data_IF_195761072998
#
_entry.id   IF_195761072998
#
_cell.length_a   1.000
_cell.length_b   1.000
_cell.length_c   1.000
_cell.angle_alpha   90.00
_cell.angle_beta   90.00
_cell.angle_gamma   90.00
#
_symmetry.space_group_name_H-M   'P 1'
#
loop_
_entity.id
_entity.type
_entity.pdbx_description
1 polymer ?
#
# COMPACT_ATOMS: atom_id res chain seq x y z
N UNK A 1 13.84 -5.37 -8.28
CA UNK A 1 12.05 -5.96 -8.54
C UNK A 1 12.44 -5.82 -10.31
N UNK A 2 13.02 -5.11 -11.00
CA UNK A 2 12.76 -5.10 -12.15
C UNK A 2 13.35 -6.16 -13.21
N UNK A 3 14.50 -6.78 -12.49
CA UNK A 3 15.88 -7.44 -12.71
C UNK A 3 15.22 -8.55 -13.72
N UNK A 4 14.36 -9.63 -13.01
CA UNK A 4 13.99 -10.74 -13.68
C UNK A 4 12.93 -10.59 -15.06
N UNK A 5 12.06 -8.67 -15.15
CA UNK A 5 11.76 -8.96 -16.25
C UNK A 5 12.43 -8.53 -17.80
N UNK A 6 13.82 -7.41 -17.12
CA UNK A 6 14.72 -7.37 -18.07
C UNK A 6 15.73 -8.56 -18.51
N UNK A 7 15.57 -9.56 -17.64
CA UNK A 7 16.22 -11.02 -18.06
C UNK A 7 15.81 -11.75 -19.04
N UNK A 8 14.31 -11.84 -18.79
CA UNK A 8 12.86 -12.60 -19.67
C UNK A 8 12.92 -11.64 -20.51
N UNK A 9 12.93 -10.51 -20.49
CA UNK A 9 12.80 -9.63 -21.84
C UNK A 9 14.04 -9.57 -22.62
N UNK A 10 14.92 -9.89 -22.03
CA UNK A 10 16.68 -9.72 -23.30
C UNK A 10 16.41 -11.16 -23.49
N UNK A 11 16.08 -12.56 -23.16
CA UNK A 11 15.81 -13.78 -23.76
C UNK A 11 14.63 -13.81 -25.00
N UNK A 12 13.51 -12.85 -25.05
CA UNK A 12 12.90 -12.94 -25.58
C UNK A 12 13.59 -11.81 -26.82
N UNK A 13 13.92 -10.79 -26.51
CA UNK A 13 15.06 -10.43 -27.80
C UNK A 13 16.13 -11.16 -28.70
N UNK A 14 16.22 -12.36 -27.83
CA UNK A 14 17.18 -13.05 -28.25
C UNK A 14 16.71 -14.11 -29.32
N UNK A 15 15.68 -14.39 -28.51
CA UNK A 15 15.07 -15.78 -29.44
C UNK A 15 14.34 -15.24 -30.67
N UNK A 16 13.77 -13.46 -30.64
CA UNK A 16 12.72 -13.07 -32.17
C UNK A 16 14.28 -12.25 -32.82
N UNK A 17 15.18 -12.55 -32.36
CA UNK A 17 16.57 -11.99 -33.34
C UNK A 17 16.80 -13.15 -34.38
N UNK A 18 17.28 -14.63 -33.32
CA UNK A 18 17.26 -15.86 -34.46
C UNK A 18 16.32 -16.14 -35.18
N UNK A 19 15.33 -15.84 -34.97
CA UNK A 19 13.93 -16.31 -35.93
C UNK A 19 13.40 -15.59 -37.34
N UNK A 20 14.39 -14.16 -37.62
CA UNK A 20 14.17 -13.43 -38.39
C UNK A 20 14.95 -12.98 -39.35
N UNK A 21 15.60 -13.32 -40.27
CA UNK A 21 15.84 -12.40 -41.35
C UNK A 21 15.13 -11.52 -42.11
N UNK A 22 14.16 -11.51 -42.18
CA UNK A 22 13.05 -10.79 -43.11
C UNK A 22 12.11 -10.23 -42.86
N UNK A 23 12.21 -9.26 -41.50
CA UNK A 23 11.13 -8.57 -40.45
C UNK A 23 11.67 -7.47 -39.74
N UNK A 24 12.55 -7.38 -40.44
CA UNK A 24 13.37 -5.69 -39.59
C UNK A 24 12.56 -4.48 -39.66
N UNK A 25 11.49 -4.37 -40.48
CA UNK A 25 11.06 -2.85 -40.33
C UNK A 25 9.60 -3.50 -39.35
N UNK A 26 9.40 -4.05 -38.52
CA UNK A 26 7.99 -4.59 -37.89
C UNK A 26 8.47 -4.94 -35.85
N UNK A 27 10.31 -5.44 -36.37
CA UNK A 27 11.12 -5.49 -35.28
C UNK A 27 11.17 -4.31 -34.50
N UNK A 28 11.70 -3.41 -35.54
CA UNK A 28 11.93 -1.88 -34.84
C UNK A 28 11.19 -1.13 -34.31
N UNK A 29 9.78 -1.20 -35.03
CA UNK A 29 8.57 -0.32 -34.60
C UNK A 29 8.32 -1.15 -33.11
N UNK A 30 8.28 -2.58 -33.10
CA UNK A 30 7.73 -3.24 -31.51
C UNK A 30 8.67 -2.68 -30.40
N UNK A 31 9.94 -2.53 -30.94
CA UNK A 31 10.87 -1.86 -30.09
C UNK A 31 11.00 -0.41 -29.70
N UNK A 32 10.55 0.31 -30.72
CA UNK A 32 10.46 1.65 -30.06
C UNK A 32 9.15 1.97 -29.14
N UNK A 33 8.02 0.90 -29.87
CA UNK A 33 6.84 1.49 -29.13
C UNK A 33 7.07 1.15 -28.00
N UNK A 34 7.55 -0.33 -27.51
CA UNK A 34 8.25 -0.92 -26.37
C UNK A 34 9.13 0.54 -25.19
N UNK A 35 10.23 0.87 -26.07
CA UNK A 35 11.01 2.21 -25.24
C UNK A 35 9.78 2.86 -25.28
N UNK A 36 9.04 3.55 -25.49
CA UNK A 36 8.30 4.39 -25.41
C UNK A 36 7.57 4.45 -23.96
N UNK A 37 6.20 3.13 -24.01
CA UNK A 37 5.85 2.58 -22.77
C UNK A 37 6.18 2.91 -21.89
N UNK A 38 7.73 2.00 -21.73
CA UNK A 38 8.80 1.69 -20.42
C UNK A 38 9.21 3.25 -20.23
N UNK A 39 9.69 4.52 -20.88
CA UNK A 39 9.96 5.81 -20.67
C UNK A 39 8.45 6.19 -20.07
N UNK A 40 7.34 6.05 -20.89
CA UNK A 40 6.13 6.67 -20.01
C UNK A 40 5.85 5.80 -18.75
N UNK A 41 5.69 4.64 -18.65
CA UNK A 41 5.93 4.02 -17.32
C UNK A 41 7.07 4.76 -15.88
N UNK A 42 8.43 5.13 -16.41
CA UNK A 42 9.23 5.30 -15.63
C UNK A 42 8.79 6.86 -15.27
N UNK A 43 8.40 8.36 -16.47
CA UNK A 43 7.91 8.98 -15.88
C UNK A 43 6.47 9.01 -14.81
N UNK A 44 5.65 8.60 -14.94
CA UNK A 44 4.40 8.41 -14.20
C UNK A 44 4.87 8.14 -12.83
N UNK A 45 6.04 7.06 -13.25
CA UNK A 45 5.88 6.67 -11.36
C UNK A 45 7.48 7.95 -10.63
N UNK A 46 7.75 8.29 -11.67
CA UNK A 46 8.59 9.51 -10.80
C UNK A 46 7.58 10.56 -10.49
N UNK A 47 6.48 11.03 -11.24
CA UNK A 47 5.45 12.01 -10.68
C UNK A 47 4.80 11.36 -9.62
N UNK A 48 4.43 10.15 -9.31
CA UNK A 48 3.57 9.85 -8.61
C UNK A 48 4.85 9.66 -6.94
N UNK A 49 5.63 9.29 -7.66
CA UNK A 49 6.84 9.51 -6.06
C UNK A 49 6.69 11.18 -5.48
N UNK A 50 7.05 11.97 -6.69
CA UNK A 50 6.87 13.24 -6.51
C UNK A 50 5.62 13.96 -5.84
N UNK A 51 4.39 13.05 -6.37
CA UNK A 51 3.16 14.06 -5.96
C UNK A 51 3.21 13.11 -4.35
N UNK A 52 3.44 12.18 -3.90
CA UNK A 52 3.59 11.42 -2.77
C UNK A 52 4.68 12.15 -1.72
N UNK A 53 5.85 12.75 -2.49
CA UNK A 53 6.59 13.68 -1.09
C UNK A 53 5.61 14.89 -1.12
N UNK A 54 5.62 15.67 -2.03
CA UNK A 54 4.52 16.95 -2.04
C UNK A 54 3.38 16.76 -0.73
N UNK A 55 2.71 15.52 -1.13
CA UNK A 55 1.67 15.22 -0.20
C UNK A 55 2.09 15.19 1.16
N UNK A 56 2.94 14.46 1.75
CA UNK A 56 3.60 14.28 3.09
C UNK A 56 4.29 15.65 3.11
N UNK A 57 5.06 16.48 2.75
CA UNK A 57 5.35 17.79 3.22
C UNK A 57 3.96 18.53 3.51
N UNK A 58 2.80 18.46 2.75
CA UNK A 58 2.08 19.24 3.40
C UNK A 58 0.97 18.94 4.09
N UNK A 59 0.85 17.65 4.64
CA UNK A 59 0.09 16.29 5.38
C UNK A 59 0.90 16.78 6.69
N UNK A 60 2.31 16.55 6.68
CA UNK A 60 3.33 17.20 8.18
C UNK A 60 2.94 18.68 8.35
N UNK A 61 2.98 19.82 7.53
CA UNK A 61 2.40 21.38 7.57
C UNK A 61 0.90 21.79 8.57
N UNK A 62 0.24 20.83 7.64
CA UNK A 62 -1.17 20.76 8.46
C UNK A 62 -1.58 19.96 9.46
N UNK A 63 -0.40 19.15 10.21
CA UNK A 63 -0.11 18.40 11.24
C UNK A 63 0.21 19.56 12.27
N UNK A 64 0.84 20.06 11.91
CA UNK A 64 1.80 21.07 13.06
C UNK A 64 0.90 22.37 13.49
N UNK A 65 -0.11 22.29 12.44
CA UNK A 65 -0.76 23.58 12.27
C UNK A 65 -2.48 23.07 13.25
N UNK A 66 -2.46 22.09 12.80
CA UNK A 66 -3.87 21.20 13.58
C UNK A 66 -3.27 20.92 15.23
N UNK A 67 -1.89 20.42 15.67
CA UNK A 67 -1.57 20.28 16.79
C UNK A 67 -1.54 21.43 17.66
N UNK A 68 -0.92 22.73 16.99
CA UNK A 68 -1.12 23.84 17.78
C UNK A 68 -2.88 24.48 18.23
N UNK A 69 -3.22 24.08 17.39
CA UNK A 69 -5.15 24.64 17.84
C UNK A 69 -5.34 23.37 18.68
N UNK A 70 -4.99 21.86 18.61
CA UNK A 70 -5.87 21.63 19.64
C UNK A 70 -5.20 21.65 21.06
N UNK A 71 -3.68 22.10 20.91
CA UNK A 71 -3.09 22.84 21.89
C UNK A 71 -3.66 24.04 23.01
N UNK A 72 -4.09 25.21 21.66
CA UNK A 72 -4.85 26.74 22.47
C UNK A 72 -6.01 25.76 22.70
N UNK A 73 -6.87 25.03 21.94
CA UNK A 73 -8.41 24.74 22.46
C UNK A 73 -8.50 24.00 23.57
N UNK A 74 -7.18 22.57 24.05
CA UNK A 74 -6.92 22.46 25.40
C UNK A 74 -6.65 23.11 26.53
N UNK A 75 -5.79 23.72 26.24
CA UNK A 75 -5.80 25.11 27.43
C UNK A 75 -6.83 26.28 27.87
N UNK A 76 -7.93 26.20 26.87
CA UNK A 76 -9.18 27.13 27.15
C UNK A 76 -10.29 26.23 27.72
N UNK A 77 -10.66 24.48 27.16
CA UNK A 77 -10.75 24.23 27.82
C UNK A 77 -10.81 23.55 29.19
N UNK A 78 -9.30 23.03 29.11
CA UNK A 78 -8.82 22.50 30.72
C UNK A 78 -9.49 23.87 32.15
N UNK A 79 -9.53 25.22 32.03
CA UNK A 79 -10.17 25.89 32.64
C UNK A 79 -11.65 26.12 33.30
N UNK A 80 -12.77 25.20 31.87
CA UNK A 80 -14.14 24.21 32.28
C UNK A 80 -14.30 23.32 32.99
N UNK A 81 -13.43 22.63 32.66
CA UNK A 81 -13.35 20.94 33.28
C UNK A 81 -13.10 20.79 34.86
N UNK A 82 -13.22 22.11 35.46
CA UNK A 82 -13.09 21.66 36.84
C UNK A 82 -13.69 20.94 37.66
N UNK A 83 -13.34 19.98 38.36
CA UNK A 83 -13.77 19.17 39.32
C UNK A 83 -14.35 18.02 39.26
N UNK A 84 -14.55 17.74 38.16
CA UNK A 84 -15.28 16.64 37.16
C UNK A 84 -14.39 15.72 36.22
N UNK A 85 -14.16 14.36 37.81
CA UNK A 85 -13.19 13.39 36.90
C UNK A 85 -13.99 12.51 35.60
N UNK A 86 -14.86 12.49 35.57
CA UNK A 86 -15.69 11.88 34.53
C UNK A 86 -15.52 12.84 33.05
N UNK A 87 -16.18 14.18 33.03
CA UNK A 87 -16.24 15.23 32.06
C UNK A 87 -14.23 15.00 31.43
N UNK A 88 -13.34 14.98 32.39
CA UNK A 88 -12.04 14.63 32.07
C UNK A 88 -11.51 13.82 31.34
N UNK A 89 -12.84 12.47 31.72
CA UNK A 89 -12.60 11.20 30.87
C UNK A 89 -13.01 11.23 29.28
N UNK A 90 -14.38 11.51 29.28
CA UNK A 90 -15.25 11.94 28.35
C UNK A 90 -14.44 12.86 27.12
N UNK A 91 -13.79 13.66 27.55
CA UNK A 91 -12.59 15.17 26.88
C UNK A 91 -11.80 14.09 26.36
N UNK A 92 -10.65 13.71 26.98
CA UNK A 92 -9.73 12.70 26.82
C UNK A 92 -9.70 11.89 25.50
N UNK A 93 -10.77 11.22 25.84
CA UNK A 93 -11.52 9.72 25.06
C UNK A 93 -12.07 10.91 23.39
N UNK A 94 -12.40 12.24 23.68
CA UNK A 94 -12.59 12.67 22.53
C UNK A 94 -11.57 12.88 21.28
N UNK A 95 -11.02 13.71 22.49
CA UNK A 95 -9.44 14.21 21.78
C UNK A 95 -8.98 13.24 21.17
N UNK A 96 -8.64 12.07 22.08
CA UNK A 96 -8.51 10.63 20.93
C UNK A 96 -9.14 10.57 19.98
N UNK A 97 -10.24 10.40 19.71
CA UNK A 97 -11.27 9.88 19.00
C UNK A 97 -10.71 11.18 17.64
N UNK A 98 -11.13 12.12 17.93
CA UNK A 98 -10.97 13.09 17.04
C UNK A 98 -9.58 12.99 16.20
N UNK A 99 -8.07 12.68 16.99
CA UNK A 99 -6.55 13.19 16.54
C UNK A 99 -6.56 11.49 15.37
N UNK A 100 -7.18 10.69 15.88
CA UNK A 100 -7.79 9.44 15.01
C UNK A 100 -8.31 9.82 13.97
N UNK A 101 -8.85 10.33 13.86
CA UNK A 101 -10.17 10.74 12.44
C UNK A 101 -9.04 11.24 11.52
N UNK A 102 -8.53 12.94 12.17
CA UNK A 102 -7.59 13.59 11.33
C UNK A 102 -6.73 13.10 10.69
N UNK A 103 -5.85 11.91 11.40
CA UNK A 103 -4.79 10.85 10.75
C UNK A 103 -5.16 10.57 9.05
N UNK A 104 -6.01 10.09 8.87
CA UNK A 104 -6.47 9.87 7.68
C UNK A 104 -6.66 8.61 7.71
N UNK A 105 -6.66 7.64 9.19
CA UNK A 105 -6.66 6.26 9.31
C UNK A 105 -7.90 6.08 8.96
N UNK A 106 -8.49 4.70 8.38
CA UNK A 106 -9.90 3.97 8.14
C UNK A 106 -10.19 3.50 9.40
N UNK A 107 -11.56 3.94 10.04
CA UNK A 107 -12.08 3.29 11.60
C UNK A 107 -12.41 1.90 11.24
N UNK A 108 -12.98 1.30 11.80
CA UNK A 108 -13.25 -0.33 11.89
C UNK A 108 -12.04 -1.32 10.79
N UNK A 109 -10.92 -0.84 10.09
CA UNK A 109 -9.88 -1.29 9.62
C UNK A 109 -8.78 -0.85 9.79
N UNK A 110 -8.60 0.02 10.44
CA UNK A 110 -6.66 0.86 10.66
C UNK A 110 -7.02 0.79 12.09
N UNK A 111 -7.67 1.11 12.77
CA UNK A 111 -8.00 1.91 14.00
C UNK A 111 -9.59 1.18 14.24
N UNK A 112 -10.30 0.73 15.90
CA UNK A 112 -10.95 0.49 16.38
C UNK A 112 -11.16 1.28 17.63
N UNK A 113 -12.53 1.59 17.97
CA UNK A 113 -12.99 2.52 19.00
C UNK A 113 -13.28 1.61 20.03
N UNK A 114 -13.37 1.54 21.45
CA UNK A 114 -13.91 1.25 22.48
C UNK A 114 -13.97 -0.73 22.31
N UNK A 115 -13.67 -1.08 21.46
CA UNK A 115 -13.93 -2.81 21.27
C UNK A 115 -13.59 -3.63 22.36
N UNK A 116 -14.40 -4.50 22.73
CA UNK A 116 -14.47 -5.22 24.17
C UNK A 116 -13.50 -6.53 23.78
N UNK A 117 -12.78 -6.83 24.71
CA UNK A 117 -11.65 -7.88 24.83
C UNK A 117 -12.38 -8.79 26.40
N UNK A 118 -12.18 -9.80 26.27
CA UNK A 118 -12.63 -10.83 27.44
C UNK A 118 -11.16 -11.62 28.29
N UNK A 119 -10.54 -11.28 29.09
CA UNK A 119 -9.74 -12.43 29.49
C UNK A 119 -10.14 -14.06 29.93
N UNK A 120 -9.55 -15.03 30.32
CA UNK A 120 -9.95 -16.20 30.59
C UNK A 120 -10.76 -16.27 31.99
N UNK A 121 -11.41 -15.54 32.29
CA UNK A 121 -12.28 -15.35 33.72
C UNK A 121 -13.25 -14.68 33.37
N UNK A 122 -13.66 -14.37 32.29
CA UNK A 122 -14.67 -13.59 31.48
C UNK A 122 -14.75 -12.26 31.96
N UNK A 123 -13.82 -11.78 32.62
CA UNK A 123 -13.58 -10.08 32.75
C UNK A 123 -13.90 -9.39 31.48
N UNK A 124 -14.50 -8.32 30.94
CA UNK A 124 -14.01 -7.26 29.94
C UNK A 124 -13.60 -6.22 30.48
N UNK A 125 -12.88 -5.67 29.32
CA UNK A 125 -11.42 -5.47 29.00
C UNK A 125 -12.09 -4.27 27.93
N UNK A 126 -12.11 -3.29 27.98
CA UNK A 126 -12.32 -1.91 26.68
C UNK A 126 -11.14 -0.91 26.69
N UNK A 127 -10.59 -1.13 25.77
CA UNK A 127 -9.43 0.10 26.07
C UNK A 127 -10.43 0.94 24.37
N UNK A 128 -9.57 2.49 25.24
CA UNK A 128 -10.38 3.57 24.51
C UNK A 128 -10.01 3.44 23.03
N UNK A 129 -8.98 2.59 22.03
CA UNK A 129 -8.63 2.74 20.92
C UNK A 129 -7.77 1.49 20.50
N UNK A 130 -7.70 0.73 19.45
CA UNK A 130 -7.15 0.14 19.18
C UNK A 130 -6.26 0.36 18.09
N UNK A 131 -5.11 0.02 17.10
CA UNK A 131 -4.69 0.63 15.87
C UNK A 131 -3.89 -0.78 15.68
N UNK A 132 -4.73 -0.86 14.36
CA UNK A 132 -3.67 -2.12 13.22
C UNK A 132 -3.27 -1.86 12.79
N UNK A 133 -1.57 -2.99 12.64
CA UNK A 133 -0.57 -2.47 11.67
C UNK A 133 -0.64 -3.25 10.50
N UNK A 134 -0.25 -3.38 9.21
CA UNK A 134 -0.02 -3.94 7.38
C UNK A 134 0.19 -5.23 8.32
N UNK A 135 1.32 -5.46 9.49
CA UNK A 135 1.33 -7.08 9.12
C UNK A 135 0.54 -7.32 10.34
N UNK A 136 -0.30 -7.38 10.40
CA UNK A 136 -1.56 -7.82 11.26
C UNK A 136 -1.37 -7.18 12.98
N UNK A 137 -0.52 -6.71 13.15
CA UNK A 137 0.16 -6.55 14.57
C UNK A 137 -0.90 -5.05 15.16
N UNK A 138 -1.21 -4.99 16.73
CA UNK A 138 -1.89 -4.70 16.81
C UNK A 138 -1.15 -3.32 18.17
N UNK A 139 -1.77 -2.00 17.84
CA UNK A 139 -1.46 -1.30 19.35
C UNK A 139 -2.84 -1.14 20.34
N UNK A 140 -2.49 -0.95 21.53
CA UNK A 140 -3.52 -0.43 22.32
C UNK A 140 -2.83 1.01 22.30
N UNK A 141 -4.37 1.86 22.78
CA UNK A 141 -3.66 3.29 23.12
C UNK A 141 -5.42 3.09 24.22
N UNK A 142 -4.95 4.14 25.49
CA UNK A 142 -5.69 4.42 26.85
C UNK A 142 -5.67 6.07 26.82
N UNK A 143 -6.43 6.56 26.88
CA UNK A 143 -6.85 8.06 27.33
C UNK A 143 -6.83 8.32 28.77
N UNK A 144 -5.69 9.05 29.28
CA UNK A 144 -5.45 9.09 30.59
C UNK A 144 -5.20 10.54 30.64
N UNK A 145 -6.15 11.08 31.81
CA UNK A 145 -6.46 12.79 31.97
C UNK A 145 -6.15 12.83 33.39
N UNK A 146 -5.06 13.74 33.56
CA UNK A 146 -4.43 14.16 35.26
C UNK A 146 -4.22 15.57 34.99
N UNK A 147 -5.53 16.52 35.06
CA UNK A 147 -5.93 17.78 35.01
C UNK A 147 -5.53 18.71 36.25
N UNK A 148 -6.00 17.97 37.83
CA UNK A 148 -6.11 18.75 38.76
C UNK A 148 -4.59 19.53 39.28
N UNK A 149 -4.03 18.65 39.31
CA UNK A 149 -2.39 19.19 40.36
C UNK A 149 -1.88 19.61 39.35
N UNK A 150 -2.11 19.78 38.05
CA UNK A 150 -1.24 20.23 37.12
C UNK A 150 -2.08 22.10 37.00
N UNK A 151 -3.32 21.88 36.93
CA UNK A 151 -4.13 23.51 36.80
C UNK A 151 -3.51 23.86 38.70
N UNK A 152 -3.84 23.69 39.74
CA UNK A 152 -3.29 23.85 40.68
C UNK A 152 -1.92 24.47 40.93
N UNK A 153 -1.09 23.92 39.89
CA UNK A 153 0.24 24.04 40.11
C UNK A 153 0.24 25.79 38.93
N UNK A 154 -0.54 25.61 38.14
CA UNK A 154 -0.67 26.92 37.43
C UNK A 154 -1.34 27.99 37.60
N UNK A 155 -2.11 27.63 38.74
CA UNK A 155 -2.42 28.85 39.75
C UNK A 155 -2.18 29.20 40.58
N UNK A 156 -0.87 28.82 41.49
CA UNK A 156 -0.26 28.56 42.17
C UNK A 156 0.72 29.78 42.32
N UNK A 157 0.93 31.23 43.06
CA UNK A 157 1.90 31.90 42.93
C UNK A 157 3.13 32.10 43.56
N UNK A 158 3.30 30.91 44.94
CA UNK A 158 3.94 30.95 46.25
C UNK A 158 4.89 29.82 44.86
N UNK A 159 6.30 29.70 44.96
CA UNK A 159 7.03 28.72 44.35
C UNK A 159 6.67 27.48 44.67
N UNK A 160 7.39 27.52 46.24
CA UNK A 160 7.19 25.92 47.05
C UNK A 160 5.79 25.26 46.84
N UNK A 161 5.03 25.84 46.71
CA UNK A 161 3.09 25.09 46.98
C UNK A 161 3.28 24.97 45.53
N UNK A 162 3.80 25.52 44.26
CA UNK A 162 4.27 25.41 42.91
C UNK A 162 4.40 24.16 42.75
N UNK A 163 5.92 24.09 43.19
CA UNK A 163 6.65 22.35 43.27
C UNK A 163 5.96 21.50 43.33
N UNK A 164 5.26 21.45 44.61
CA UNK A 164 4.46 20.70 45.54
C UNK A 164 3.43 19.90 44.14
N UNK A 165 2.56 20.62 43.70
CA UNK A 165 1.57 20.62 42.95
C UNK A 165 2.17 19.69 41.54
N UNK A 166 3.31 20.01 41.12
CA UNK A 166 4.21 19.70 40.20
C UNK A 166 4.62 18.47 40.32
N UNK A 167 5.16 17.86 41.31
CA UNK A 167 5.18 16.80 41.98
C UNK A 167 3.94 15.72 42.20
N UNK A 168 2.94 16.22 42.80
CA UNK A 168 1.43 15.43 42.86
C UNK A 168 1.00 15.24 41.08
N UNK A 169 0.99 16.06 40.50
CA UNK A 169 0.82 16.20 38.82
C UNK A 169 1.81 14.57 38.28
N UNK A 170 3.06 14.28 38.70
CA UNK A 170 3.91 13.81 38.13
C UNK A 170 3.32 12.36 38.94
N UNK A 171 3.20 12.53 39.61
CA UNK A 171 2.77 11.36 41.06
C UNK A 171 1.56 10.98 40.16
N UNK A 172 0.31 11.33 40.01
CA UNK A 172 -0.75 11.01 39.06
C UNK A 172 -0.99 10.39 38.03
N UNK A 173 0.13 10.99 36.65
CA UNK A 173 0.26 10.35 36.13
C UNK A 173 1.57 8.86 36.15
N UNK A 174 2.02 8.38 37.44
CA UNK A 174 2.73 7.38 38.09
C UNK A 174 1.64 6.40 37.95
N UNK A 175 0.53 6.67 38.53
CA UNK A 175 -0.30 6.23 39.15
C UNK A 175 -1.19 5.27 37.99
N UNK A 176 -1.60 6.12 36.96
CA UNK A 176 -2.15 6.20 35.76
C UNK A 176 -1.49 4.97 35.07
N UNK A 177 -0.22 4.89 34.86
CA UNK A 177 0.68 3.94 34.46
C UNK A 177 0.48 2.45 35.33
N UNK A 178 0.62 2.77 36.41
CA UNK A 178 0.42 1.50 37.26
C UNK A 178 -0.91 0.82 37.04
N UNK A 179 -2.03 1.89 37.00
CA UNK A 179 -3.59 1.12 36.76
C UNK A 179 -3.61 0.30 35.55
N UNK A 180 -2.62 1.20 34.46
CA UNK A 180 -2.63 0.94 33.14
C UNK A 180 -2.09 -0.80 32.68
N UNK A 181 -0.82 -0.85 33.79
CA UNK A 181 0.15 -1.68 33.62
C UNK A 181 -0.32 -3.12 33.96
N UNK A 182 -1.38 -2.73 34.97
CA UNK A 182 -2.45 -3.94 35.93
C UNK A 182 -3.67 -4.73 35.15
N UNK A 183 -3.81 -3.87 34.02
CA UNK A 183 -5.08 -4.28 33.07
C UNK A 183 -4.20 -5.06 32.08
N UNK A 184 -3.14 -5.31 31.78
CA UNK A 184 -2.03 -6.05 30.92
C UNK A 184 -2.86 -6.68 29.66
N UNK A 185 -3.67 -5.36 29.14
CA UNK A 185 -4.05 -4.96 27.89
C UNK A 185 -2.95 -6.00 26.31
N UNK A 186 -1.49 -6.14 26.75
CA UNK A 186 -0.82 -6.17 25.69
C UNK A 186 -0.72 -7.88 26.03
N UNK A 187 -1.87 -8.79 26.68
CA UNK A 187 -2.08 -10.02 27.13
C UNK A 187 -3.44 -10.64 26.42
N UNK A 188 -4.22 -9.19 26.55
CA UNK A 188 -5.30 -9.38 26.09
C UNK A 188 -5.82 -9.27 25.03
N UNK A 189 -4.97 -8.29 24.16
CA UNK A 189 -5.33 -8.14 22.89
C UNK A 189 -4.55 -8.92 21.22
N UNK A 190 -5.02 -9.75 21.02
CA UNK A 190 -4.35 -10.68 19.87
C UNK A 190 -3.64 -9.79 19.16
N UNK A 191 -2.10 -10.15 18.85
CA UNK A 191 -0.82 -9.91 18.31
C UNK A 191 -0.56 -8.26 18.84
N UNK A 192 -0.72 -7.71 20.14
CA UNK A 192 -0.64 -6.74 20.60
C UNK A 192 1.32 -6.79 20.33
N UNK A 193 1.71 -5.53 19.98
CA UNK A 193 3.04 -5.27 20.05
C UNK A 193 4.21 -5.18 21.19
N UNK A 194 3.40 -5.40 22.47
CA UNK A 194 4.00 -5.90 23.91
C UNK A 194 3.99 -4.82 24.64
N UNK A 195 3.09 -3.48 23.98
CA UNK A 195 3.20 -2.25 24.71
C UNK A 195 2.21 -1.74 24.41
N UNK A 196 1.25 -0.57 25.79
CA UNK A 196 0.35 -0.07 25.57
C UNK A 196 0.61 1.85 25.50
N UNK A 197 0.26 2.27 24.69
CA UNK A 197 0.05 3.55 24.57
C UNK A 197 -1.25 3.96 25.54
N UNK A 198 -0.21 5.17 26.84
CA UNK A 198 -0.94 5.90 27.65
C UNK A 198 -0.98 7.70 26.73
N UNK A 199 -2.10 7.72 26.39
CA UNK A 199 -2.47 9.29 25.78
C UNK A 199 -2.89 10.69 27.14
N UNK A 200 -2.27 11.18 26.77
CA UNK A 200 -2.12 12.77 27.94
C UNK A 200 -2.91 13.98 26.88
N UNK A 201 -4.16 13.65 27.06
CA UNK A 201 -4.63 14.69 25.41
C UNK A 201 -3.91 16.35 25.65
N UNK A 202 -3.22 16.38 26.43
CA UNK A 202 -2.73 17.92 26.71
C UNK A 202 -1.20 18.24 26.76
N UNK A 203 -0.72 18.46 25.71
CA UNK A 203 1.03 19.15 25.64
C UNK A 203 1.60 19.63 26.80
N UNK A 204 1.21 20.73 27.12
CA UNK A 204 1.63 21.39 27.99
C UNK A 204 1.86 20.45 30.09
N UNK A 205 0.67 19.49 30.20
CA UNK A 205 1.01 19.01 31.09
C UNK A 205 1.97 17.74 31.02
N UNK A 206 1.63 17.33 29.85
CA UNK A 206 2.86 16.27 29.59
C UNK A 206 4.38 16.85 29.62
N UNK A 207 4.55 18.12 29.16
CA UNK A 207 5.99 18.57 28.96
C UNK A 207 6.30 18.95 30.57
N UNK A 208 5.10 19.57 31.21
CA UNK A 208 5.58 20.15 32.65
C UNK A 208 5.53 18.75 33.46
N UNK A 209 5.08 17.73 33.26
CA UNK A 209 5.31 16.31 33.79
C UNK A 209 7.20 15.91 33.57
N UNK A 210 7.39 16.04 32.58
CA UNK A 210 8.79 15.59 31.61
C UNK A 210 9.85 16.57 33.02
N UNK A 211 9.49 17.92 32.41
CA UNK A 211 10.86 18.90 33.25
C UNK A 211 10.47 18.46 34.89
N UNK A 212 9.23 18.00 35.62
CA UNK A 212 9.12 18.03 36.97
C UNK A 212 9.94 16.60 36.87
N UNK A 213 9.93 15.76 36.68
CA UNK A 213 10.84 14.52 36.59
C UNK A 213 10.95 13.84 35.30
N UNK A 214 11.76 13.87 34.76
CA UNK A 214 12.55 13.32 33.29
C UNK A 214 12.66 11.08 33.54
N UNK A 215 12.25 10.85 34.51
CA UNK A 215 12.51 9.13 34.85
C UNK A 215 11.24 8.76 34.66
N UNK A 216 9.92 9.59 34.42
CA UNK A 216 8.86 9.34 34.10
C UNK A 216 8.82 8.19 33.39
N UNK A 217 8.90 8.46 31.97
CA UNK A 217 9.01 7.80 30.46
C UNK A 217 9.92 6.76 31.11
N UNK A 218 11.56 6.70 31.37
CA UNK A 218 11.90 5.18 32.33
C UNK A 218 10.96 4.33 32.70
N UNK A 219 10.57 4.86 33.69
CA UNK A 219 9.56 3.91 34.63
C UNK A 219 8.07 3.33 33.97
N UNK A 220 7.42 4.49 33.18
CA UNK A 220 6.72 3.83 32.46
C UNK A 220 7.22 2.50 31.59
N UNK A 221 7.94 2.78 30.71
CA UNK A 221 8.59 1.95 29.79
C UNK A 221 9.25 0.74 30.22
N UNK A 222 9.54 0.43 30.96
CA UNK A 222 10.10 -0.61 32.21
C UNK A 222 7.98 -1.89 32.35
N UNK A 223 7.40 -0.85 32.99
CA UNK A 223 5.60 -1.21 32.93
C UNK A 223 5.06 -1.57 31.85
N UNK A 224 6.03 -1.73 30.51
CA UNK A 224 4.71 -2.16 29.62
C UNK A 224 4.65 -0.60 28.81
N UNK A 225 4.32 0.50 29.15
CA UNK A 225 3.60 2.40 29.11
C UNK A 225 4.35 2.91 28.65
N UNK A 226 3.71 3.54 27.04
CA UNK A 226 4.29 4.54 26.69
C UNK A 226 3.67 5.87 26.61
N UNK A 227 4.48 6.53 27.33
CA UNK A 227 3.32 7.60 27.29
C UNK A 227 3.82 8.96 26.55
N UNK A 228 2.90 9.07 25.30
CA UNK A 228 2.40 10.11 24.19
C UNK A 228 1.54 11.50 24.50
N UNK A 229 1.57 12.50 24.11
CA UNK A 229 1.26 13.74 24.11
C UNK A 229 0.50 13.95 22.86
N UNK A 230 -0.52 14.62 22.60
CA UNK A 230 -1.14 14.60 21.38
C UNK A 230 0.02 15.10 19.69
N UNK A 231 0.92 15.90 20.14
CA UNK A 231 2.30 15.66 19.21
C UNK A 231 2.76 14.65 18.87
N UNK A 232 3.60 13.63 19.57
CA UNK A 232 3.78 12.49 19.54
C UNK A 232 2.68 11.16 19.24
N UNK A 233 1.45 10.99 19.46
CA UNK A 233 0.48 10.27 19.38
C UNK A 233 -0.03 10.49 18.09
N UNK A 234 0.29 11.68 17.13
CA UNK A 234 -0.15 12.19 16.02
C UNK A 234 1.17 11.57 15.17
N UNK A 235 2.28 12.13 15.43
CA UNK A 235 3.88 11.60 14.65
C UNK A 235 3.84 9.92 14.54
N UNK A 236 2.97 9.02 15.74
CA UNK A 236 2.71 7.18 15.56
C UNK A 236 1.73 7.09 14.14
N UNK A 237 0.70 7.89 14.74
CA UNK A 237 -0.71 7.56 13.86
C UNK A 237 0.08 7.71 12.37
N UNK A 238 0.65 9.01 11.85
CA UNK A 238 1.09 9.32 10.25
C UNK A 238 2.23 8.20 9.53
N UNK A 239 2.84 7.88 10.97
CA UNK A 239 3.89 6.71 10.45
C UNK A 239 3.01 5.39 10.28
N UNK A 240 1.91 5.26 10.92
CA UNK A 240 1.14 4.19 10.94
C UNK A 240 0.28 3.92 9.51
N UNK A 241 -0.18 5.25 9.35
CA UNK A 241 -0.90 5.79 7.85
C UNK A 241 0.03 5.36 6.68
N UNK A 242 1.29 6.04 6.82
CA UNK A 242 2.56 5.49 5.78
C UNK A 242 2.55 4.48 5.70
N UNK A 243 2.71 3.70 6.84
CA UNK A 243 3.46 1.88 6.40
C UNK A 243 2.14 1.56 5.85
N UNK A 244 0.59 1.85 5.66
CA UNK A 244 -0.69 1.15 5.00
C UNK A 244 -0.50 1.51 4.01
N UNK A 245 -0.11 2.69 3.30
CA UNK A 245 0.33 3.09 1.92
C UNK A 245 1.39 2.33 1.58
N UNK A 246 2.10 2.21 1.88
CA UNK A 246 3.19 1.08 1.16
C UNK A 246 3.01 -0.13 1.21
N UNK A 247 2.15 -0.54 2.64
CA UNK A 247 1.78 -2.35 2.28
C UNK A 247 1.02 -2.30 0.82
N UNK A 248 -0.33 -1.29 0.64
CA UNK A 248 -1.07 -0.89 -0.51
C UNK A 248 -0.48 -0.76 -1.81
N UNK A 249 0.82 -0.22 -1.72
CA UNK A 249 1.09 -0.12 -2.96
C UNK A 249 2.08 -1.46 -3.13
N UNK A 250 2.57 -1.84 -2.59
CA UNK A 250 3.58 -3.35 -2.74
C UNK A 250 2.61 -4.28 -2.93
N UNK A 251 1.33 -4.80 -2.23
CA UNK A 251 0.64 -5.45 -2.83
C UNK A 251 -0.15 -5.11 -4.69
N UNK A 252 0.16 -3.92 -4.85
CA UNK A 252 -0.83 -3.87 -6.54
C UNK A 252 0.52 -4.02 -7.14
N UNK A 253 1.84 -3.88 -6.68
CA UNK A 253 2.78 -4.08 -7.63
C UNK A 253 3.05 -5.76 -7.52
N UNK A 254 2.82 -6.52 -6.90
CA UNK A 254 2.90 -7.83 -6.84
C UNK A 254 1.47 -8.26 -8.04
N UNK A 255 0.45 -7.89 -7.43
CA UNK A 255 -0.53 -8.10 -8.21
C UNK A 255 -0.11 -7.84 -9.94
N UNK A 256 0.23 -6.64 -10.13
CA UNK A 256 0.68 -6.55 -11.49
C UNK A 256 1.80 -7.47 -11.84
N UNK A 257 2.52 -7.52 -10.86
CA UNK A 257 3.41 -8.42 -11.61
C UNK A 257 3.20 -10.14 -12.63
N UNK A 258 2.01 -10.19 -11.80
CA UNK A 258 1.65 -11.78 -11.86
C UNK A 258 0.91 -11.75 -12.67
N UNK A 259 -0.41 -10.63 -13.26
CA UNK A 259 -1.02 -10.45 -14.19
C UNK A 259 -0.14 -10.33 -15.58
N UNK A 260 0.92 -9.59 -15.28
CA UNK A 260 2.42 -9.29 -16.06
C UNK A 260 2.93 -10.62 -16.88
N UNK A 261 3.33 -11.73 -15.96
CA UNK A 261 3.47 -12.47 -15.98
C UNK A 261 2.22 -14.01 -16.90
N UNK A 262 1.32 -13.47 -16.94
CA UNK A 262 0.10 -14.46 -17.11
C UNK A 262 0.06 -13.95 -18.93
N UNK A 263 0.02 -12.29 -18.86
CA UNK A 263 -0.39 -11.65 -20.18
C UNK A 263 0.70 -12.07 -21.32
N UNK A 264 2.46 -12.61 -20.75
CA UNK A 264 3.54 -13.00 -21.25
C UNK A 264 3.14 -14.20 -21.57
N UNK A 265 2.70 -15.44 -21.01
CA UNK A 265 2.84 -16.85 -21.20
C UNK A 265 1.82 -16.89 -22.65
N UNK A 266 0.72 -16.38 -22.34
CA UNK A 266 -0.73 -16.12 -23.41
C UNK A 266 -0.03 -15.21 -24.80
N UNK A 267 1.00 -14.21 -24.43
CA UNK A 267 1.53 -14.28 -25.84
C UNK A 267 2.52 -14.96 -26.12
N UNK A 268 3.31 -15.60 -25.76
CA UNK A 268 4.37 -16.70 -26.19
C UNK A 268 3.58 -17.44 -26.93
N UNK A 269 2.54 -18.36 -26.29
CA UNK A 269 1.47 -18.93 -26.48
C UNK A 269 0.72 -18.77 -28.19
N UNK A 270 0.19 -17.54 -28.31
CA UNK A 270 -0.16 -17.18 -29.49
C UNK A 270 0.90 -16.79 -30.64
N UNK A 271 2.30 -16.34 -30.33
CA UNK A 271 3.26 -16.17 -31.12
C UNK A 271 3.81 -17.75 -31.64
N UNK A 272 3.57 -18.33 -30.89
CA UNK A 272 4.13 -19.61 -31.38
C UNK A 272 2.95 -20.44 -32.23
N UNK A 273 1.58 -20.64 -31.69
CA UNK A 273 0.50 -20.32 -32.95
C UNK A 273 0.51 -20.06 -34.33
N UNK A 274 0.82 -18.34 -34.53
CA UNK A 274 1.12 -17.39 -35.25
C UNK A 274 2.04 -17.70 -36.73
N UNK A 275 3.44 -18.09 -36.20
CA UNK A 275 4.51 -18.87 -36.50
C UNK A 275 4.46 -20.33 -37.22
N UNK A 276 3.62 -20.99 -37.08
CA UNK A 276 3.02 -22.40 -37.20
C UNK A 276 2.13 -21.81 -38.62
N UNK A 277 0.93 -20.71 -38.43
CA UNK A 277 0.48 -20.33 -39.70
C UNK A 277 1.29 -20.30 -40.49
N UNK A 278 2.01 -19.31 -40.48
CA UNK A 278 2.87 -18.58 -41.41
C UNK A 278 3.66 -19.79 -42.24
N UNK A 279 3.81 -21.03 -41.21
CA UNK A 279 4.83 -22.60 -41.86
C UNK A 279 3.90 -23.26 -42.86
N UNK A 280 2.49 -23.10 -42.49
CA UNK A 280 1.59 -23.56 -43.25
C UNK A 280 1.27 -23.21 -44.33
N UNK A 281 0.73 -21.75 -44.58
CA UNK A 281 0.80 -20.73 -45.80
C UNK A 281 1.86 -20.94 -46.45
N UNK A 282 3.01 -20.90 -46.36
CA UNK A 282 4.07 -21.30 -47.23
C UNK A 282 4.09 -22.69 -47.78
N UNK A 283 3.61 -23.77 -46.85
CA UNK A 283 3.80 -25.08 -47.45
C UNK A 283 2.72 -25.12 -48.33
N UNK A 284 1.42 -24.72 -48.31
CA UNK A 284 0.37 -24.36 -49.02
C UNK A 284 0.45 -23.74 -50.39
N UNK A 285 1.36 -22.74 -50.32
CA UNK A 285 1.58 -21.83 -51.65
C UNK A 285 2.52 -22.81 -52.14
N UNK A 286 4.07 -23.44 -51.77
CA UNK A 286 4.60 -24.46 -52.36
C UNK A 286 3.66 -26.02 -53.34
N UNK A 287 2.85 -26.38 -52.32
CA UNK A 287 1.99 -27.48 -52.67
C UNK A 287 1.29 -26.82 -54.36
N UNK A 288 0.38 -25.45 -54.28
CA UNK A 288 -0.33 -24.86 -54.77
C UNK A 288 0.56 -24.61 -56.08
N UNK A 289 1.75 -24.43 -56.28
CA UNK A 289 3.19 -24.24 -57.25
C UNK A 289 2.96 -25.54 -57.70
N UNK A 290 3.43 -26.53 -57.01
CA UNK A 290 3.42 -27.96 -57.12
C UNK A 290 2.22 -28.22 -58.94
N UNK A 291 1.34 -28.26 -57.89
CA UNK A 291 -0.18 -28.53 -58.78
C UNK A 291 -0.27 -27.26 -59.86
N UNK A 292 0.08 -26.66 -59.97
CA UNK A 292 -0.25 -25.38 -61.34
C UNK A 292 1.27 -25.89 -62.14
N UNK A 293 2.30 -26.34 -62.25
CA UNK A 293 3.01 -26.41 -62.62
C UNK A 293 2.77 -27.67 -63.18
N UNK A 294 1.76 -29.17 -62.66
CA UNK A 294 1.86 -30.29 -63.04
C UNK A 294 0.32 -29.96 -63.84
N UNK A 295 -0.48 -29.14 -63.78
CA UNK A 295 -1.62 -28.48 -64.32
C UNK A 295 -1.19 -28.09 -65.84
N UNK A 296 -0.62 -27.15 -65.76
CA UNK A 296 -0.26 -26.03 -67.20
C UNK A 296 1.46 -25.52 -67.24
N UNK A 297 2.10 -25.44 -66.42
CA UNK A 297 3.55 -24.70 -66.63
C UNK A 297 4.16 -25.83 -66.42
N UNK A 298 4.42 -26.93 -66.34
CA UNK A 298 5.75 -28.11 -66.31
C UNK A 298 5.74 -28.46 -67.54
N UNK A 299 6.87 -29.15 -68.05
CA UNK A 299 7.14 -30.50 -69.19
C UNK A 299 6.07 -31.21 -69.01
N UNK A 300 5.63 -31.44 -70.26
CA UNK A 300 4.11 -32.92 -70.22
C UNK A 300 3.47 -32.52 -69.07
N UNK A 301 2.81 -31.75 -68.94
CA UNK A 301 1.30 -30.93 -67.90
C UNK A 301 0.40 -31.53 -68.74
N UNK A 302 -0.64 -31.75 -67.69
CA UNK A 302 -2.00 -32.00 -68.26
C UNK A 302 -2.37 -31.67 -69.26
N UNK A 303 -2.67 -30.16 -69.23
CA UNK A 303 -3.38 -29.34 -70.46
C UNK A 303 -2.93 -29.43 -71.82
N UNK A 304 -1.24 -29.13 -71.62
CA UNK A 304 -0.60 -30.04 -73.09
C UNK A 304 -0.57 -31.25 -73.72
N UNK A 305 -1.16 -32.64 -72.67
CA UNK A 305 -1.27 -33.43 -72.91
C UNK A 305 -2.78 -33.75 -73.68
N UNK A 306 -3.85 -33.07 -73.25
CA UNK A 306 -5.05 -32.82 -73.62
C UNK A 306 -5.07 -32.15 -74.72
N UNK A 307 -4.43 -31.25 -74.97
CA UNK A 307 -4.46 -30.40 -76.68
C UNK A 307 -3.40 -31.31 -76.93
N UNK A 308 -2.91 -32.69 -76.91
CA UNK A 308 -2.44 -33.46 -77.61
C UNK A 308 -3.18 -34.88 -78.09
N UNK A 309 -4.18 -34.50 -77.39
CA UNK A 309 -5.29 -35.95 -77.59
C UNK A 309 -6.49 -35.06 -78.77
N UNK A 310 -6.51 -34.17 -78.93
CA UNK A 310 -7.45 -33.24 -79.35
C UNK A 310 -7.05 -33.42 -80.71
N UNK A 311 -5.60 -33.32 -80.76
CA UNK A 311 -5.15 -33.33 -82.53
C UNK A 311 -5.22 -34.55 -82.49
N UNK A 312 -5.20 -36.12 -82.07
CA UNK A 312 -5.38 -37.02 -82.46
C UNK A 312 -6.94 -37.70 -82.61
N UNK A 313 -7.51 -36.63 -82.69
CA UNK A 313 -9.12 -36.68 -82.92
C UNK A 313 -10.40 -37.17 -81.70
N UNK A 314 -9.68 -36.72 -80.63
CA UNK A 314 -11.01 -36.71 -79.69
C UNK A 314 -11.58 -35.61 -79.30
N UNK A 315 -12.96 -35.52 -79.00
CA UNK A 315 -13.54 -34.30 -79.47
C UNK A 315 -14.54 -34.11 -77.97
N UNK A 316 -14.09 -33.91 -76.80
CA UNK A 316 -14.47 -33.22 -75.35
C UNK A 316 -15.89 -32.77 -75.70
N UNK A 317 -16.79 -33.22 -74.92
CA UNK A 317 -17.55 -32.18 -74.23
C UNK A 317 -17.57 -30.97 -73.65
N UNK A 318 -16.45 -30.92 -73.21
CA UNK A 318 -16.34 -29.37 -72.13
C UNK A 318 -14.60 -29.27 -72.78
N UNK A 319 -14.94 -27.90 -72.58
CA UNK A 319 -13.33 -27.28 -73.17
C UNK A 319 -12.74 -26.83 -71.71
N UNK A 320 -11.22 -26.62 -72.05
CA UNK A 320 -10.58 -26.48 -70.41
C UNK A 320 -10.50 -24.85 -70.78
N UNK A 321 -11.05 -24.13 -69.05
CA UNK A 321 -11.13 -23.46 -69.09
C UNK A 321 -10.11 -22.15 -69.27
N UNK A 322 -10.00 -20.61 -69.97
CA UNK A 322 -8.60 -20.42 -70.18
C UNK A 322 -7.92 -19.62 -69.33
N UNK A 323 -8.42 -19.61 -68.28
CA UNK A 323 -7.78 -19.31 -66.89
C UNK A 323 -6.92 -19.96 -66.14
N UNK A 324 -7.06 -21.11 -66.58
CA UNK A 324 -6.61 -22.46 -66.15
C UNK A 324 -4.44 -22.02 -66.08
#
# INVERSE_FOLDING_TARGET
LLSPLKERLETFNQTVTNNSKENTANKTEIKTTFEEAMKRLHAEQEMTIKAMRESQERAVKELREQTERIGNDAASLTQALKGDSKMQGDWGEMILEKTLEDCGLIQDQQYFLQQNFKDKDGNNFRPDAVIAFPNNERAVIDAKVSLTAYQAAIKEEEATLRERYMKEHVNSIKKHVDELSDKNYEKLVPKCIGFVLMFVPYESGYSAALKTDPSILQYAYRKHIIILSPSNLLMALQLTHTMWQNFRMTKNVEEILYQSNELFDKFVTFAETFVKIGTNIERLQQDFNKAKGQLNEGKGNIVRRLEGLKTLGISPKKQIPENL
#
